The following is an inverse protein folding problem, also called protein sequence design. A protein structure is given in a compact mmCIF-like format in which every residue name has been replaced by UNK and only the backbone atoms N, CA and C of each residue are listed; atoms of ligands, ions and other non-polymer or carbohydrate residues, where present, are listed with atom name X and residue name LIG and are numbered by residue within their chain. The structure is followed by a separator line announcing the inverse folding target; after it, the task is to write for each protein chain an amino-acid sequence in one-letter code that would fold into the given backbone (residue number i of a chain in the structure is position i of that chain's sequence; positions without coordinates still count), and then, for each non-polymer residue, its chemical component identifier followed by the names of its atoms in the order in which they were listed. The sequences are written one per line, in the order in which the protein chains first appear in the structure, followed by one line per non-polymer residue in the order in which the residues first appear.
data_IF_544894087217
#
_entry.id   IF_544894087217
#
_cell.length_a   1.000
_cell.length_b   1.000
_cell.length_c   1.000
_cell.angle_alpha   90.00
_cell.angle_beta   90.00
_cell.angle_gamma   90.00
#
_symmetry.space_group_name_H-M   'P 1'
#
loop_
_entity.id
_entity.type
_entity.pdbx_description
1 polymer ?
#
# COMPACT_ATOMS: atom_id res chain seq x y z
N UNK A 1 41.94 -9.12 24.89
CA UNK A 1 40.77 -8.70 24.30
C UNK A 1 39.99 -9.57 23.95
N UNK A 2 39.34 -10.02 25.07
CA UNK A 2 37.51 -10.50 25.18
C UNK A 2 36.71 -10.45 25.63
N UNK A 3 36.57 -9.12 26.26
CA UNK A 3 35.32 -8.26 27.19
C UNK A 3 34.15 -7.26 26.61
N UNK A 4 34.72 -7.16 25.37
CA UNK A 4 33.84 -6.32 24.33
C UNK A 4 32.20 -6.06 24.00
N UNK A 5 31.97 -7.56 23.91
CA UNK A 5 31.09 -8.11 22.92
C UNK A 5 30.04 -8.55 23.79
N UNK A 6 29.83 -8.92 25.39
CA UNK A 6 28.65 -9.11 26.42
C UNK A 6 28.14 -7.69 26.76
N UNK A 7 28.70 -6.58 26.28
CA UNK A 7 27.55 -5.67 27.05
C UNK A 7 27.14 -4.77 26.07
N UNK A 8 26.67 -5.31 24.66
CA UNK A 8 26.29 -4.14 23.94
C UNK A 8 24.10 -5.89 23.38
N UNK A 9 24.81 -6.65 24.13
CA UNK A 9 23.25 -7.67 24.31
C UNK A 9 23.10 -7.27 25.93
N UNK A 10 23.20 -6.90 26.76
CA UNK A 10 22.54 -6.58 27.76
C UNK A 10 22.02 -4.88 27.36
N UNK A 11 22.58 -4.00 27.28
CA UNK A 11 22.28 -3.01 26.62
C UNK A 11 20.37 -3.16 25.55
N UNK A 12 20.26 -4.22 24.66
CA UNK A 12 19.53 -4.12 23.85
C UNK A 12 17.83 -5.03 24.65
N UNK A 13 18.74 -5.98 25.75
CA UNK A 13 17.19 -6.17 26.75
C UNK A 13 17.13 -5.31 27.59
N UNK A 14 17.58 -4.21 28.02
CA UNK A 14 17.24 -3.53 29.21
C UNK A 14 16.33 -2.23 28.30
N UNK A 15 16.11 -2.10 26.81
CA UNK A 15 15.53 -1.30 26.09
C UNK A 15 14.32 -1.18 25.74
N UNK A 16 14.10 -2.90 25.74
CA UNK A 16 12.78 -3.62 25.66
C UNK A 16 11.85 -3.60 27.07
N UNK A 17 12.48 -3.00 28.21
CA UNK A 17 11.88 -3.31 29.23
C UNK A 17 11.30 -1.61 29.72
N UNK A 18 11.39 -0.81 29.17
CA UNK A 18 10.75 0.67 29.36
C UNK A 18 10.33 1.37 28.08
N UNK A 19 9.32 0.34 27.56
CA UNK A 19 8.31 0.58 26.71
C UNK A 19 7.03 0.22 27.33
N UNK A 20 7.22 0.14 28.76
CA UNK A 20 5.74 -0.28 29.50
C UNK A 20 5.40 1.56 29.65
N UNK A 21 4.70 1.97 29.12
CA UNK A 21 3.82 2.67 29.15
C UNK A 21 3.55 2.89 30.61
N UNK A 22 3.66 4.53 30.88
CA UNK A 22 2.90 4.84 32.08
C UNK A 22 1.58 4.36 32.49
N UNK A 23 1.64 3.47 33.27
CA UNK A 23 0.24 3.10 32.94
C UNK A 23 0.04 4.01 34.46
N UNK A 24 -1.16 5.28 34.30
CA UNK A 24 -1.69 6.19 35.19
C UNK A 24 -3.00 5.09 35.62
N UNK A 25 -2.99 4.86 36.36
CA UNK A 25 -4.10 3.72 37.59
C UNK A 25 -5.53 4.02 36.42
N UNK A 26 -5.26 3.10 35.48
CA UNK A 26 -6.62 3.17 34.29
C UNK A 26 -7.53 2.18 34.99
N UNK A 27 -8.29 2.83 36.16
CA UNK A 27 -8.77 1.55 36.28
C UNK A 27 -10.30 1.41 35.50
N UNK A 28 -10.55 0.12 34.74
CA UNK A 28 -11.31 -0.34 33.88
C UNK A 28 -12.76 -0.35 34.68
N UNK A 29 -13.76 0.58 33.61
CA UNK A 29 -14.52 0.61 33.69
C UNK A 29 -15.77 -0.29 33.26
N UNK A 30 -16.55 -0.70 34.16
CA UNK A 30 -18.21 -1.43 33.45
C UNK A 30 -18.51 -0.47 32.06
N UNK A 31 -19.61 -1.43 31.57
CA UNK A 31 -20.39 -0.36 30.75
C UNK A 31 -21.04 0.67 31.45
N UNK A 32 -21.39 0.41 32.61
CA UNK A 32 -22.39 1.08 33.52
C UNK A 32 -21.42 2.26 34.05
N UNK A 33 -20.50 2.36 34.74
CA UNK A 33 -19.42 3.43 34.95
C UNK A 33 -19.20 4.21 34.36
N UNK A 34 -18.73 3.65 32.78
CA UNK A 34 -18.35 4.29 31.63
C UNK A 34 -19.41 5.35 31.41
N UNK A 35 -20.81 4.77 31.11
CA UNK A 35 -21.83 5.59 31.05
C UNK A 35 -22.17 6.80 31.70
N UNK A 36 -22.00 6.17 32.99
CA UNK A 36 -21.48 7.77 33.86
C UNK A 36 -21.10 8.85 33.98
N UNK A 37 -19.88 8.34 33.57
CA UNK A 37 -18.30 9.21 33.47
C UNK A 37 -18.90 10.15 32.06
N UNK A 38 -19.76 9.46 31.00
CA UNK A 38 -19.69 10.31 29.81
C UNK A 38 -20.90 11.16 29.99
N UNK A 39 -21.87 10.86 30.83
CA UNK A 39 -22.81 11.85 31.23
C UNK A 39 -22.49 12.91 32.03
N UNK A 40 -21.43 12.28 33.16
CA UNK A 40 -20.66 13.47 34.06
C UNK A 40 -19.77 14.80 33.40
N UNK A 41 -19.34 13.94 32.19
CA UNK A 41 -18.62 15.32 30.74
C UNK A 41 -19.88 15.85 30.22
N UNK A 42 -20.86 15.56 29.48
CA UNK A 42 -21.96 15.99 29.26
C UNK A 42 -22.84 17.11 29.61
N UNK A 43 -22.33 17.03 31.25
CA UNK A 43 -23.07 17.96 32.43
C UNK A 43 -22.21 18.95 32.34
N UNK A 44 -20.83 19.06 32.87
CA UNK A 44 -19.82 19.76 32.72
C UNK A 44 -20.01 20.44 31.20
N UNK A 45 -20.08 20.02 30.03
CA UNK A 45 -20.06 20.73 28.65
C UNK A 45 -21.11 21.66 28.88
N UNK A 46 -22.47 21.66 29.20
CA UNK A 46 -23.00 22.46 29.66
C UNK A 46 -22.75 24.10 29.84
N UNK A 47 -21.99 23.74 30.73
CA UNK A 47 -22.07 25.12 31.63
C UNK A 47 -20.59 26.01 30.40
N UNK A 48 -20.40 25.37 29.19
CA UNK A 48 -19.22 25.65 28.16
C UNK A 48 -19.96 26.63 26.95
N UNK A 49 -21.39 26.49 26.83
CA UNK A 49 -22.30 27.12 25.92
C UNK A 49 -22.37 28.92 26.35
N UNK A 50 -21.69 29.40 27.09
CA UNK A 50 -21.63 30.86 27.23
C UNK A 50 -19.92 30.90 27.29
N UNK A 51 -19.62 31.69 25.98
CA UNK A 51 -18.34 32.28 25.32
C UNK A 51 -17.75 32.66 26.59
N UNK A 52 -16.45 32.37 26.52
CA UNK A 52 -15.48 33.03 27.58
C UNK A 52 -15.25 32.44 29.02
N UNK A 53 -16.11 31.18 29.49
CA UNK A 53 -16.12 30.49 30.69
C UNK A 53 -14.62 29.76 30.34
N UNK A 54 -13.67 29.52 31.39
CA UNK A 54 -12.84 28.58 31.60
C UNK A 54 -13.37 26.65 31.69
N UNK A 55 -12.44 26.07 31.21
CA UNK A 55 -12.68 24.46 30.93
C UNK A 55 -13.03 23.95 32.37
N UNK A 56 -14.23 23.31 32.80
CA UNK A 56 -14.05 21.97 33.70
C UNK A 56 -12.43 21.69 33.88
N UNK A 57 -12.10 21.85 35.07
CA UNK A 57 -11.12 20.79 35.43
C UNK A 57 -11.11 19.21 34.70
N UNK A 58 -12.07 18.23 34.95
CA UNK A 58 -12.68 17.01 34.47
C UNK A 58 -12.73 17.10 32.75
N UNK A 59 -12.67 18.01 32.62
CA UNK A 59 -12.10 18.18 30.55
C UNK A 59 -10.61 17.79 30.40
N UNK A 60 -10.30 18.68 31.37
CA UNK A 60 -8.89 19.01 31.34
C UNK A 60 -7.73 17.95 31.01
N UNK A 61 -8.35 16.63 32.33
CA UNK A 61 -7.95 15.42 33.57
C UNK A 61 -8.42 14.26 32.15
N UNK A 62 -8.81 14.42 31.29
CA UNK A 62 -9.58 12.70 30.32
C UNK A 62 -8.28 12.49 30.09
N UNK A 63 -8.07 10.97 29.99
CA UNK A 63 -7.40 9.92 30.20
C UNK A 63 -6.86 9.94 28.30
N UNK A 64 -6.23 9.59 27.95
CA UNK A 64 -5.78 9.81 26.77
C UNK A 64 -6.53 7.93 25.93
N UNK A 65 -6.84 6.97 27.32
CA UNK A 65 -7.80 5.79 26.48
C UNK A 65 -8.96 4.99 27.60
N UNK A 66 -9.92 4.89 27.33
CA UNK A 66 -10.33 4.61 28.34
C UNK A 66 -10.54 2.63 28.21
N UNK A 67 -10.10 2.19 28.93
CA UNK A 67 -10.38 0.70 29.13
C UNK A 67 -11.93 0.47 29.69
N UNK A 68 -12.58 -0.72 29.40
CA UNK A 68 -14.23 -0.83 29.12
C UNK A 68 -14.20 -2.56 28.89
N UNK A 69 -14.22 -2.66 30.51
CA UNK A 69 -14.83 -4.36 30.50
C UNK A 69 -16.10 -4.35 29.85
N UNK A 70 -16.66 -5.11 29.35
CA UNK A 70 -18.09 -5.65 28.47
C UNK A 70 -18.27 -7.07 28.78
N UNK A 71 -20.10 -7.57 28.68
CA UNK A 71 -19.86 -9.09 29.05
C UNK A 71 -19.39 -9.55 27.46
N UNK A 72 -18.65 -9.16 25.98
CA UNK A 72 -18.60 -9.39 25.07
C UNK A 72 -16.84 -9.40 24.95
N UNK A 73 -15.99 -8.75 25.94
CA UNK A 73 -14.66 -8.42 26.16
C UNK A 73 -14.15 -7.43 26.50
N UNK A 74 -13.12 -7.14 26.13
CA UNK A 74 -12.09 -6.20 26.81
C UNK A 74 -12.14 -4.96 25.97
N UNK A 75 -12.53 -3.98 25.66
CA UNK A 75 -12.21 -2.34 25.04
C UNK A 75 -11.11 -1.60 25.18
N UNK A 76 -10.86 -0.84 24.45
CA UNK A 76 -9.93 0.23 24.93
C UNK A 76 -10.61 1.60 23.99
N UNK A 77 -10.91 2.25 24.43
CA UNK A 77 -11.53 3.36 24.01
C UNK A 77 -10.88 4.57 23.58
N UNK A 78 -10.12 5.19 22.67
CA UNK A 78 -9.51 6.03 22.60
C UNK A 78 -10.13 7.65 22.51
N UNK A 79 -9.68 8.48 23.54
CA UNK A 79 -10.20 9.91 23.99
C UNK A 79 -9.20 10.87 23.10
N UNK A 80 -8.37 10.64 22.59
CA UNK A 80 -7.13 11.38 21.73
C UNK A 80 -8.27 12.37 21.17
N UNK A 81 -9.32 12.33 20.09
CA UNK A 81 -10.24 13.01 19.69
C UNK A 81 -10.85 14.10 20.55
N UNK A 82 -11.58 14.11 21.72
CA UNK A 82 -11.85 14.68 22.61
C UNK A 82 -11.19 15.41 23.26
N UNK A 83 -9.86 15.25 23.42
CA UNK A 83 -8.52 15.98 24.37
C UNK A 83 -8.22 17.06 22.56
N UNK A 84 -8.03 16.52 21.33
CA UNK A 84 -8.12 17.74 20.86
C UNK A 84 -8.87 18.66 20.52
N UNK A 85 -10.57 18.39 20.89
CA UNK A 85 -11.18 19.35 20.81
C UNK A 85 -11.62 20.58 21.52
N UNK A 86 -10.94 19.26 23.24
CA UNK A 86 -11.02 20.28 24.41
C UNK A 86 -9.94 21.27 24.03
N UNK A 87 -8.82 20.95 23.77
CA UNK A 87 -7.71 21.69 23.67
C UNK A 87 -7.88 22.70 22.72
N UNK A 88 -8.43 22.58 21.26
CA UNK A 88 -8.65 23.68 20.56
C UNK A 88 -9.92 24.88 21.41
N UNK A 89 -10.83 24.30 22.27
CA UNK A 89 -11.78 24.88 22.97
C UNK A 89 -11.01 26.17 23.82
N UNK A 90 -10.35 25.50 24.56
CA UNK A 90 -9.15 25.88 25.33
C UNK A 90 -8.54 27.41 24.27
N UNK A 91 -8.49 27.37 23.92
CA UNK A 91 -7.19 28.10 22.81
C UNK A 91 -8.26 29.29 22.36
N UNK A 92 -9.48 29.06 21.76
CA UNK A 92 -9.94 29.98 20.72
C UNK A 92 -11.34 30.48 21.64
N UNK A 93 -11.60 29.81 22.41
CA UNK A 93 -12.77 29.93 23.57
C UNK A 93 -14.33 30.38 22.78
N UNK A 94 -14.23 29.41 21.83
CA UNK A 94 -15.24 29.61 20.71
C UNK A 94 -16.58 28.52 20.96
N UNK A 95 -17.78 29.05 21.06
CA UNK A 95 -19.10 28.41 21.03
C UNK A 95 -19.38 26.87 20.05
N UNK A 96 -18.18 27.40 18.70
CA UNK A 96 -18.11 26.08 17.66
C UNK A 96 -17.45 24.84 18.21
N UNK A 97 -16.35 25.34 19.09
CA UNK A 97 -15.65 24.43 19.46
C UNK A 97 -16.22 23.87 20.54
N UNK A 98 -16.98 24.52 21.60
CA UNK A 98 -18.05 23.63 22.79
C UNK A 98 -18.89 22.90 22.12
N UNK A 99 -19.80 23.25 21.15
CA UNK A 99 -20.87 22.45 20.00
C UNK A 99 -19.57 21.35 19.84
N UNK A 100 -18.40 21.16 19.00
CA UNK A 100 -17.91 20.23 18.68
C UNK A 100 -17.51 18.77 19.70
N UNK A 101 -17.46 19.78 20.79
CA UNK A 101 -17.02 18.58 22.10
C UNK A 101 -18.02 17.87 22.67
N UNK A 102 -19.32 18.76 22.63
CA UNK A 102 -20.43 18.18 23.17
C UNK A 102 -20.74 17.45 22.04
N UNK A 103 -21.03 17.23 20.45
CA UNK A 103 -21.34 16.71 19.59
C UNK A 103 -20.60 15.23 19.92
N UNK A 104 -19.02 15.49 19.89
CA UNK A 104 -18.31 14.09 20.10
C UNK A 104 -18.76 13.12 21.15
N UNK A 105 -19.23 14.08 22.42
CA UNK A 105 -19.58 12.95 23.80
C UNK A 105 -21.26 12.34 23.84
N UNK A 106 -21.83 13.39 22.70
CA UNK A 106 -23.24 12.60 21.89
C UNK A 106 -22.94 11.46 21.54
N UNK A 107 -22.22 11.05 20.64
CA UNK A 107 -21.79 10.23 19.60
C UNK A 107 -21.31 9.43 20.31
N UNK A 108 -20.54 9.28 21.77
CA UNK A 108 -19.71 8.43 22.09
C UNK A 108 -20.97 7.75 23.28
N UNK A 109 -21.95 8.69 23.80
CA UNK A 109 -23.15 8.09 24.22
C UNK A 109 -24.24 7.32 23.87
N UNK A 110 -24.15 7.70 22.47
CA UNK A 110 -25.10 7.00 21.90
C UNK A 110 -24.37 5.42 21.16
N UNK A 111 -22.87 5.52 20.89
CA UNK A 111 -22.30 4.13 20.75
C UNK A 111 -22.71 3.40 21.74
N UNK A 112 -22.78 3.72 23.29
CA UNK A 112 -22.72 2.68 24.38
C UNK A 112 -24.23 2.18 24.30
N UNK A 113 -25.20 2.83 24.39
CA UNK A 113 -26.45 2.61 23.73
C UNK A 113 -26.91 1.47 22.83
N UNK A 114 -26.10 2.19 22.10
CA UNK A 114 -26.55 0.90 20.70
C UNK A 114 -25.60 -0.25 20.94
N UNK A 115 -24.99 -0.53 21.48
CA UNK A 115 -24.09 -1.55 22.12
C UNK A 115 -24.81 -2.48 23.12
N UNK A 116 -25.58 -1.97 23.77
CA UNK A 116 -26.52 -2.92 25.02
C UNK A 116 -27.51 -3.11 23.92
N UNK A 117 -28.17 -2.54 23.01
CA UNK A 117 -29.55 -2.85 22.19
C UNK A 117 -28.71 -4.59 21.24
N UNK A 118 -29.15 -5.14 21.26
CA UNK A 118 -29.07 -6.61 20.98
C UNK A 118 -28.66 -6.35 19.30
N UNK A 119 -27.49 -6.78 18.72
CA UNK A 119 -27.93 -6.39 17.13
C UNK A 119 -28.77 -6.94 16.58
N UNK A 120 -29.69 -6.18 15.76
CA UNK A 120 -30.34 -5.93 14.73
C UNK A 120 -29.86 -7.19 13.76
N UNK A 121 -31.02 -8.35 13.55
CA UNK A 121 -30.37 -9.53 12.93
C UNK A 121 -29.45 -9.53 11.96
N UNK A 122 -28.61 -9.20 11.66
CA UNK A 122 -27.27 -9.21 10.65
C UNK A 122 -26.82 -10.52 10.11
N UNK A 123 -27.64 -11.47 10.26
CA UNK A 123 -27.30 -12.85 9.76
C UNK A 123 -28.04 -12.58 8.42
N UNK A 124 -29.22 -12.45 8.70
CA UNK A 124 -30.00 -12.18 7.08
C UNK A 124 -29.11 -11.46 6.32
N UNK A 125 -28.69 -9.96 6.85
CA UNK A 125 -28.09 -9.49 5.93
C UNK A 125 -26.15 -9.75 5.31
N UNK A 126 -26.00 -10.42 6.68
CA UNK A 126 -24.84 -11.32 5.79
C UNK A 126 -24.62 -12.39 5.10
N UNK A 127 -26.21 -13.35 4.72
CA UNK A 127 -26.39 -14.14 4.23
C UNK A 127 -26.58 -13.02 2.76
N UNK A 128 -27.19 -12.25 2.72
CA UNK A 128 -27.55 -11.43 1.31
C UNK A 128 -26.03 -10.75 0.57
N UNK A 129 -25.14 -10.50 1.57
CA UNK A 129 -23.75 -10.17 1.29
C UNK A 129 -23.10 -11.06 0.95
N UNK A 130 -23.14 -12.40 1.41
CA UNK A 130 -22.25 -13.22 1.11
C UNK A 130 -22.61 -13.83 -0.54
N UNK A 131 -23.92 -13.98 -0.29
CA UNK A 131 -24.82 -14.30 -2.05
C UNK A 131 -24.25 -13.59 -2.89
N UNK A 132 -23.94 -12.17 -2.76
CA UNK A 132 -23.60 -10.99 -3.62
C UNK A 132 -22.30 -11.10 -3.88
N UNK A 133 -21.55 -11.37 -3.18
CA UNK A 133 -19.81 -11.60 -3.16
C UNK A 133 -19.35 -12.74 -3.87
N UNK A 134 -20.56 -14.03 -3.66
CA UNK A 134 -20.26 -15.22 -4.30
C UNK A 134 -20.29 -15.41 -5.90
N UNK A 135 -21.43 -13.75 -6.33
CA UNK A 135 -22.14 -14.24 -7.73
C UNK A 135 -20.39 -14.24 -8.27
N UNK A 136 -20.07 -14.58 -9.85
CA UNK A 136 -18.57 -14.74 -10.53
C UNK A 136 -18.69 -13.46 -11.26
N UNK A 137 -19.38 -12.39 -11.24
CA UNK A 137 -18.87 -10.74 -10.66
C UNK A 137 -18.12 -10.29 -9.98
N UNK A 138 -18.12 -10.95 -8.74
CA UNK A 138 -17.15 -10.58 -7.94
C UNK A 138 -16.24 -11.28 -7.54
N UNK A 139 -16.13 -13.01 -8.10
CA UNK A 139 -15.38 -13.92 -8.13
C UNK A 139 -13.69 -13.44 -8.89
N UNK A 140 -13.47 -11.82 -10.02
CA UNK A 140 -12.71 -11.80 -10.28
C UNK A 140 -11.33 -11.77 -9.41
N UNK A 141 -11.74 -11.07 -8.27
CA UNK A 141 -11.09 -10.57 -7.17
C UNK A 141 -11.07 -10.82 -5.79
N UNK A 142 -11.25 -12.33 -5.72
CA UNK A 142 -11.26 -13.10 -4.39
C UNK A 142 -9.79 -13.88 -4.39
N UNK A 143 -10.02 -14.51 -3.37
CA UNK A 143 -8.70 -15.44 -2.77
C UNK A 143 -7.47 -15.84 -3.60
N UNK A 144 -8.14 -16.83 -4.70
CA UNK A 144 -7.73 -17.14 -5.78
C UNK A 144 -6.16 -16.71 -6.41
N UNK A 145 -6.80 -15.61 -6.71
CA UNK A 145 -5.24 -14.78 -7.20
C UNK A 145 -3.77 -14.93 -5.57
N UNK A 146 -4.16 -15.00 -4.70
CA UNK A 146 -3.07 -15.03 -3.31
C UNK A 146 -2.34 -16.81 -3.81
N UNK A 147 -3.45 -17.57 -3.92
CA UNK A 147 -3.23 -19.05 -4.07
C UNK A 147 -2.24 -19.19 -5.74
N UNK A 148 -2.39 -18.17 -6.41
CA UNK A 148 -1.48 -18.55 -7.66
C UNK A 148 -0.23 -17.51 -7.73
N UNK A 149 -0.28 -16.67 -6.56
CA UNK A 149 1.07 -16.24 -6.18
C UNK A 149 2.11 -16.62 -5.29
N UNK A 150 1.47 -17.75 -4.33
CA UNK A 150 1.99 -18.55 -3.36
C UNK A 150 2.58 -19.54 -4.67
N UNK A 151 1.73 -20.05 -5.56
CA UNK A 151 2.20 -21.40 -6.33
C UNK A 151 3.37 -20.93 -7.33
N UNK A 152 3.86 -19.35 -7.70
CA UNK A 152 4.64 -19.14 -8.93
C UNK A 152 5.87 -19.06 -7.24
N UNK A 153 5.86 -18.76 -5.91
CA UNK A 153 6.75 -18.21 -5.18
C UNK A 153 7.57 -19.69 -4.58
N UNK A 154 6.63 -20.44 -4.82
CA UNK A 154 6.94 -21.82 -4.29
C UNK A 154 7.66 -22.52 -5.14
N UNK A 155 7.62 -22.27 -6.66
CA UNK A 155 8.14 -22.57 -7.93
C UNK A 155 9.93 -21.72 -8.43
N UNK A 156 9.50 -20.59 -7.55
CA UNK A 156 10.68 -20.13 -7.59
C UNK A 156 11.51 -20.17 -6.55
N UNK A 157 10.98 -20.67 -5.54
CA UNK A 157 11.78 -21.37 -4.06
C UNK A 157 12.74 -22.14 -4.44
N UNK A 158 11.87 -23.29 -4.95
CA UNK A 158 12.58 -24.56 -5.42
C UNK A 158 13.55 -24.65 -6.52
N UNK A 159 13.65 -23.74 -7.22
CA UNK A 159 14.46 -23.29 -8.08
C UNK A 159 15.62 -22.66 -7.45
N UNK A 160 15.85 -21.89 -7.01
CA UNK A 160 16.35 -21.25 -6.37
C UNK A 160 17.40 -22.17 -5.47
N UNK A 161 16.74 -22.78 -4.55
CA UNK A 161 17.46 -23.92 -3.48
C UNK A 161 18.18 -24.83 -4.46
N UNK A 162 17.52 -25.48 -5.26
CA UNK A 162 18.46 -26.76 -6.21
C UNK A 162 19.52 -25.86 -6.70
N UNK A 163 19.47 -24.61 -7.13
CA UNK A 163 20.79 -24.04 -7.64
C UNK A 163 21.94 -23.77 -6.55
N UNK A 164 21.43 -23.24 -5.29
CA UNK A 164 22.12 -23.08 -4.64
C UNK A 164 22.85 -24.33 -3.84
N UNK A 165 22.07 -25.53 -3.37
CA UNK A 165 22.40 -27.02 -3.08
C UNK A 165 23.66 -27.66 -4.38
N UNK A 166 23.23 -27.31 -5.72
CA UNK A 166 24.47 -27.83 -6.85
C UNK A 166 25.71 -26.70 -6.69
N UNK A 167 25.76 -25.34 -6.49
CA UNK A 167 26.99 -24.53 -6.10
C UNK A 167 27.75 -24.87 -5.11
N UNK A 168 26.94 -25.04 -3.80
CA UNK A 168 27.87 -25.55 -2.15
C UNK A 168 28.34 -27.13 -2.84
N UNK A 169 27.49 -27.76 -3.37
CA UNK A 169 28.37 -28.95 -3.34
C UNK A 169 29.21 -29.14 -4.71
N UNK A 170 29.20 -28.51 -5.44
CA UNK A 170 29.65 -28.09 -6.25
C UNK A 170 31.44 -28.13 -5.85
N UNK A 171 31.30 -26.70 -5.26
CA UNK A 171 32.30 -25.80 -4.29
C UNK A 171 32.66 -27.20 -3.30
N UNK A 172 32.02 -27.93 -2.54
CA UNK A 172 32.75 -28.61 -1.82
C UNK A 172 33.62 -29.49 -2.63
N UNK A 173 32.96 -30.42 -3.67
CA UNK A 173 33.81 -30.64 -4.63
C UNK A 173 34.95 -30.79 -4.97
N UNK A 174 35.25 -29.51 -5.40
CA UNK A 174 36.21 -28.29 -5.74
C UNK A 174 37.28 -28.31 -4.83
N UNK A 175 36.64 -28.12 -3.89
CA UNK A 175 37.36 -28.12 -2.08
C UNK A 175 38.43 -29.18 -2.26
N UNK A 176 37.15 -30.26 -2.20
CA UNK A 176 38.09 -31.13 -1.53
C UNK A 176 38.94 -31.92 -2.83
N UNK A 177 39.18 -31.69 -4.12
CA UNK A 177 40.03 -32.35 -5.08
C UNK A 177 41.16 -31.24 -4.66
N UNK A 178 41.01 -29.98 -4.42
CA UNK A 178 42.36 -29.03 -4.06
C UNK A 178 43.12 -29.30 -2.54
N UNK A 179 42.10 -29.77 -1.84
CA UNK A 179 42.43 -29.87 -0.21
C UNK A 179 43.46 -31.27 0.25
N UNK A 180 43.01 -31.77 -1.55
CA UNK A 180 44.06 -33.28 -1.51
C UNK A 180 45.85 -33.63 -1.33
N UNK A 181 46.20 -32.17 -1.44
CA UNK A 181 47.58 -31.64 -1.25
C UNK A 181 47.90 -31.02 0.06
N UNK A 182 48.99 -31.86 1.18
CA UNK A 182 49.36 -31.39 2.12
C UNK A 182 49.83 -29.84 1.99
N UNK A 183 49.48 -29.05 2.70
CA UNK A 183 49.48 -27.61 2.87
C UNK A 183 50.98 -26.83 2.66
N UNK A 184 51.01 -25.97 1.75
CA UNK A 184 51.93 -24.73 2.23
C UNK A 184 51.47 -23.59 2.35
N UNK A 185 52.45 -22.93 3.68
CA UNK A 185 50.90 -21.70 4.83
C UNK A 185 50.78 -20.36 3.76
N UNK A 186 51.71 -20.23 2.44
CA UNK A 186 51.41 -19.17 1.84
C UNK A 186 50.25 -18.90 0.52
N UNK A 187 50.81 -20.59 0.04
CA UNK A 187 49.19 -20.72 -0.92
C UNK A 187 47.91 -20.08 -0.59
N UNK A 188 47.43 -20.88 1.13
CA UNK A 188 46.68 -20.40 1.54
C UNK A 188 45.42 -19.14 1.36
N UNK A 189 46.33 -18.54 1.43
CA UNK A 189 46.44 -16.87 1.47
C UNK A 189 45.87 -16.16 -0.17
N UNK A 190 46.88 -16.66 -1.37
CA UNK A 190 46.03 -16.87 -2.77
C UNK A 190 45.32 -17.27 -2.46
N UNK A 191 44.76 -18.66 -2.51
CA UNK A 191 43.81 -19.41 -2.76
C UNK A 191 42.44 -18.63 -1.80
N UNK A 192 42.46 -17.77 -0.95
CA UNK A 192 41.19 -17.49 -0.05
C UNK A 192 40.98 -16.27 -0.48
N UNK A 193 41.74 -15.17 -1.42
CA UNK A 193 41.38 -13.95 -2.20
C UNK A 193 40.94 -14.29 -3.50
N UNK A 194 41.77 -15.84 -4.44
CA UNK A 194 41.06 -16.20 -5.46
C UNK A 194 39.76 -16.69 -5.49
N UNK A 195 39.52 -17.26 -4.54
CA UNK A 195 37.63 -17.83 -4.09
C UNK A 195 37.17 -16.52 -3.70
N UNK A 196 37.50 -15.07 -2.51
CA UNK A 196 36.97 -14.13 -2.41
C UNK A 196 36.66 -13.31 -3.95
N UNK A 197 37.55 -13.80 -4.94
CA UNK A 197 37.60 -12.48 -6.37
C UNK A 197 36.28 -13.41 -7.19
N UNK A 198 36.81 -14.47 -7.31
CA UNK A 198 35.62 -15.54 -7.73
C UNK A 198 34.52 -15.28 -7.60
N UNK A 199 33.96 -15.60 -6.07
CA UNK A 199 32.65 -15.43 -5.52
C UNK A 199 32.36 -14.01 -6.01
N UNK A 200 32.98 -12.58 -6.05
CA UNK A 200 32.48 -11.09 -6.34
C UNK A 200 32.35 -11.32 -7.74
N UNK A 201 33.12 -12.10 -8.59
CA UNK A 201 32.71 -12.41 -10.33
C UNK A 201 31.60 -13.17 -10.75
N UNK A 202 31.12 -14.06 -10.15
CA UNK A 202 29.95 -14.79 -10.00
C UNK A 202 28.82 -14.12 -9.15
N UNK A 203 28.50 -13.78 -8.18
CA UNK A 203 27.73 -12.46 -8.02
C UNK A 203 27.36 -11.43 -8.96
N UNK A 204 28.74 -10.60 -8.96
CA UNK A 204 28.31 -9.70 -10.58
C UNK A 204 27.73 -10.33 -11.84
N UNK A 205 28.07 -11.43 -12.44
CA UNK A 205 28.02 -12.16 -13.16
C UNK A 205 26.13 -12.83 -13.25
N UNK A 206 25.69 -13.09 -11.80
CA UNK A 206 24.43 -13.45 -11.45
C UNK A 206 23.37 -11.98 -11.29
N UNK A 207 24.19 -10.82 -10.38
CA UNK A 207 23.17 -9.55 -11.28
C UNK A 207 23.07 -9.21 -12.68
N UNK A 208 24.58 -9.40 -13.37
CA UNK A 208 24.19 -9.04 -14.88
C UNK A 208 23.07 -9.97 -15.31
N UNK A 209 22.89 -11.19 -15.34
CA UNK A 209 22.16 -12.02 -15.54
C UNK A 209 20.57 -11.98 -15.40
N UNK A 210 20.79 -11.36 -13.93
CA UNK A 210 19.25 -11.67 -13.78
C UNK A 210 18.40 -10.37 -14.08
N UNK A 211 19.26 -9.26 -14.40
CA UNK A 211 18.92 -8.01 -15.10
C UNK A 211 18.87 -7.69 -16.39
N UNK A 212 19.53 -8.38 -16.82
CA UNK A 212 19.60 -8.86 -18.47
C UNK A 212 19.09 -10.16 -19.01
N UNK A 213 18.67 -10.96 -18.40
CA UNK A 213 17.92 -12.17 -19.06
C UNK A 213 16.56 -12.17 -18.77
N UNK A 214 15.73 -11.39 -17.92
CA UNK A 214 14.15 -11.53 -17.56
C UNK A 214 13.89 -10.07 -17.95
N UNK A 215 13.56 -10.17 -19.13
CA UNK A 215 12.38 -8.81 -19.65
C UNK A 215 11.41 -8.67 -19.22
N UNK A 216 10.87 -9.23 -18.08
CA UNK A 216 10.14 -9.29 -17.70
C UNK A 216 9.90 -8.65 -16.19
N UNK A 217 11.11 -7.91 -15.49
CA UNK A 217 11.21 -7.40 -14.86
C UNK A 217 11.12 -6.33 -15.08
N UNK A 218 9.45 -6.09 -15.52
CA UNK A 218 9.03 -3.77 -15.26
C UNK A 218 9.66 -3.42 -14.31
N UNK A 219 10.19 -2.11 -14.38
CA UNK A 219 11.60 -1.22 -14.39
C UNK A 219 10.81 -0.73 -12.96
N UNK A 220 10.75 -1.24 -11.96
CA UNK A 220 10.93 -0.65 -10.55
C UNK A 220 11.80 0.73 -11.06
N UNK A 221 11.36 1.67 -11.63
CA UNK A 221 11.68 2.82 -11.53
C UNK A 221 12.04 3.58 -10.31
N UNK A 222 13.14 4.00 -10.02
CA UNK A 222 12.89 4.35 -8.53
C UNK A 222 12.39 5.51 -8.50
N UNK A 223 11.29 5.92 -7.69
CA UNK A 223 10.24 6.99 -7.08
C UNK A 223 10.83 8.57 -7.66
N UNK A 224 9.40 8.88 -8.29
CA UNK A 224 9.07 10.33 -8.24
C UNK A 224 9.45 10.91 -9.83
N UNK A 225 9.07 9.81 -10.93
CA UNK A 225 8.86 9.95 -11.85
C UNK A 225 7.16 9.65 -12.74
N UNK A 226 6.65 11.06 -13.14
CA UNK A 226 5.22 10.88 -13.37
C UNK A 226 4.79 9.91 -14.35
N UNK A 227 3.59 9.28 -14.93
CA UNK A 227 3.97 8.41 -16.38
C UNK A 227 4.19 8.92 -17.52
N UNK A 228 4.26 10.54 -17.61
CA UNK A 228 4.44 11.02 -18.63
C UNK A 228 5.95 11.64 -18.82
N UNK A 229 6.77 10.69 -17.48
CA UNK A 229 8.23 11.07 -17.77
C UNK A 229 9.10 10.16 -19.26
N UNK A 230 8.37 9.30 -19.74
CA UNK A 230 8.60 8.85 -20.74
C UNK A 230 8.09 9.89 -22.15
N UNK A 231 8.47 9.95 -23.09
CA UNK A 231 7.97 10.96 -24.03
C UNK A 231 6.93 9.91 -25.11
N UNK A 232 5.61 10.72 -25.70
CA UNK A 232 4.69 9.72 -26.39
C UNK A 232 5.41 9.15 -27.34
N UNK A 233 6.79 9.66 -28.25
CA UNK A 233 7.07 8.45 -29.60
C UNK A 233 7.36 7.47 -28.72
N UNK A 234 8.51 7.42 -27.91
CA UNK A 234 8.98 6.32 -27.20
C UNK A 234 7.65 5.44 -26.83
N UNK A 235 6.68 5.48 -26.14
CA UNK A 235 5.21 5.18 -25.83
C UNK A 235 5.02 4.76 -27.58
N UNK A 236 4.92 5.10 -28.60
CA UNK A 236 4.65 4.52 -29.60
C UNK A 236 5.11 3.90 -30.37
N UNK A 237 6.51 3.72 -30.37
CA UNK A 237 7.44 3.11 -30.94
C UNK A 237 7.47 1.50 -30.01
N UNK A 238 7.03 1.27 -28.45
CA UNK A 238 7.03 -0.01 -28.02
C UNK A 238 5.79 -0.72 -27.79
N UNK A 239 4.53 0.51 -28.28
CA UNK A 239 3.17 -0.08 -28.80
C UNK A 239 3.14 -0.92 -30.07
N UNK A 240 3.99 -0.47 -30.78
CA UNK A 240 4.11 -1.20 -32.21
C UNK A 240 5.06 -1.94 -32.22
N UNK A 241 6.29 -1.86 -31.23
CA UNK A 241 7.28 -3.21 -31.30
C UNK A 241 6.11 -4.78 -30.29
N UNK A 242 5.15 -4.12 -29.30
CA UNK A 242 4.32 -5.20 -28.39
C UNK A 242 3.38 -5.76 -29.86
N UNK A 243 2.78 -5.03 -30.51
CA UNK A 243 1.93 -5.33 -31.59
C UNK A 243 3.12 -6.46 -32.64
N UNK A 244 3.81 -6.26 -33.01
CA UNK A 244 4.66 -7.25 -33.90
C UNK A 244 5.03 -8.40 -33.02
N UNK A 245 5.28 -8.55 -31.86
CA UNK A 245 4.83 -9.62 -31.26
C UNK A 245 3.78 -10.46 -30.60
N UNK A 246 2.79 -10.18 -31.08
CA UNK A 246 1.27 -10.27 -31.19
C UNK A 246 0.44 -9.93 -29.88
N UNK A 247 1.21 -9.36 -29.14
CA UNK A 247 1.23 -8.94 -27.69
C UNK A 247 -0.35 -8.07 -27.79
N UNK A 248 -1.16 -7.66 -28.41
CA UNK A 248 -2.27 -6.63 -29.03
C UNK A 248 -3.01 -5.69 -27.47
N UNK A 249 -3.00 -6.55 -26.45
CA UNK A 249 -3.49 -5.93 -25.28
C UNK A 249 -2.79 -4.84 -24.72
N UNK A 250 -1.00 -5.44 -24.51
CA UNK A 250 -0.15 -4.46 -24.17
C UNK A 250 0.24 -3.18 -25.12
N UNK A 251 0.22 -3.86 -26.47
CA UNK A 251 0.28 -2.88 -27.58
C UNK A 251 -1.08 -1.39 -27.48
N UNK A 252 -2.20 -2.32 -27.28
CA UNK A 252 -3.21 -1.14 -26.90
C UNK A 252 -2.93 0.14 -25.89
N UNK A 253 -2.81 -0.54 -24.51
CA UNK A 253 -2.13 -0.44 -23.10
C UNK A 253 -0.97 0.97 -24.06
N UNK A 254 0.05 0.49 -24.15
CA UNK A 254 1.36 1.25 -24.03
C UNK A 254 0.64 2.67 -25.68
N UNK A 255 -0.37 2.33 -26.55
CA UNK A 255 -0.59 3.13 -27.48
C UNK A 255 -1.64 4.14 -26.52
N UNK A 256 -2.24 3.98 -25.80
CA UNK A 256 -2.97 4.82 -24.57
C UNK A 256 -2.10 5.78 -23.81
N UNK A 257 -1.19 5.27 -23.15
CA UNK A 257 -0.16 6.15 -22.56
C UNK A 257 0.27 7.21 -23.57
N UNK A 258 0.63 6.91 -24.76
CA UNK A 258 1.20 7.81 -25.88
C UNK A 258 0.34 8.91 -25.76
N UNK A 259 -1.10 8.47 -26.11
CA UNK A 259 -1.83 9.74 -26.42
C UNK A 259 -1.65 10.66 -25.34
N UNK A 260 -2.04 10.13 -23.71
CA UNK A 260 -1.80 10.86 -22.61
C UNK A 260 -0.38 11.47 -22.70
N UNK A 261 0.37 11.14 -22.79
CA UNK A 261 1.77 11.41 -22.92
C UNK A 261 1.98 13.34 -23.60
N UNK A 262 1.19 12.93 -24.74
CA UNK A 262 1.13 13.38 -25.97
C UNK A 262 0.55 15.25 -25.00
N UNK A 263 -0.82 15.15 -24.97
CA UNK A 263 -1.65 16.31 -24.45
C UNK A 263 -1.20 16.58 -23.06
N UNK A 264 -0.36 15.59 -22.52
CA UNK A 264 0.02 16.31 -21.38
C UNK A 264 1.16 17.35 -21.90
N UNK A 265 1.70 16.71 -23.09
CA UNK A 265 3.31 17.55 -23.33
C UNK A 265 2.23 19.33 -24.07
N UNK A 266 1.31 18.83 -24.77
CA UNK A 266 0.43 20.22 -25.50
C UNK A 266 0.04 20.84 -23.98
N UNK A 267 -0.14 20.91 -23.09
CA UNK A 267 -0.32 21.78 -21.50
C UNK A 267 -2.02 21.40 -21.53
N UNK A 268 -2.22 20.17 -21.61
CA UNK A 268 -3.98 20.01 -21.38
C UNK A 268 -4.13 19.89 -19.79
N UNK A 269 -2.79 19.60 -19.22
CA UNK A 269 -2.73 18.97 -17.69
C UNK A 269 -1.40 18.90 -17.16
N UNK A 270 -1.34 19.55 -15.66
CA UNK A 270 -0.30 18.91 -15.20
C UNK A 270 -0.22 17.16 -14.81
N UNK A 271 0.91 17.09 -15.29
CA UNK A 271 1.60 15.97 -14.99
C UNK A 271 0.77 14.38 -13.54
N UNK A 272 0.48 13.52 -13.66
CA UNK A 272 -0.68 12.98 -11.99
C UNK A 272 -0.74 11.54 -12.54
N UNK A 273 0.01 10.74 -11.71
CA UNK A 273 -0.63 9.07 -11.83
C UNK A 273 -1.58 8.63 -10.72
N UNK A 274 -2.18 9.41 -10.17
CA UNK A 274 -3.59 8.77 -8.95
C UNK A 274 -4.54 8.94 -10.39
N UNK A 275 -4.76 9.68 -11.39
CA UNK A 275 -5.54 10.03 -12.40
C UNK A 275 -6.39 8.52 -13.35
N UNK A 276 -7.42 8.43 -12.96
CA UNK A 276 -8.37 7.59 -13.75
C UNK A 276 -8.75 8.01 -15.21
N UNK A 277 -8.30 6.90 -16.42
CA UNK A 277 -8.55 7.63 -17.61
C UNK A 277 -9.64 8.37 -17.39
N UNK A 278 -11.15 8.11 -17.18
CA UNK A 278 -12.29 8.75 -16.99
C UNK A 278 -11.75 10.09 -16.38
N UNK A 279 -11.06 10.50 -15.52
CA UNK A 279 -10.59 11.25 -15.17
C UNK A 279 -9.75 12.49 -15.96
N UNK A 280 -8.83 11.83 -16.81
CA UNK A 280 -8.85 13.22 -17.72
C UNK A 280 -9.58 13.14 -19.27
N UNK A 281 -10.59 12.50 -19.35
CA UNK A 281 -11.79 13.08 -19.73
C UNK A 281 -12.53 13.91 -19.63
N UNK A 282 -12.52 14.38 -17.82
CA UNK A 282 -12.78 15.41 -17.34
C UNK A 282 -12.51 16.87 -17.33
N UNK A 283 -11.02 16.26 -17.61
CA UNK A 283 -10.15 18.03 -17.73
C UNK A 283 -10.47 18.45 -19.40
N UNK A 284 -10.14 18.04 -20.65
CA UNK A 284 -10.80 18.51 -21.32
C UNK A 284 -12.21 18.90 -21.59
N UNK A 285 -11.72 20.01 -21.87
CA UNK A 285 -13.36 20.98 -22.55
C UNK A 285 -14.48 20.00 -23.59
N UNK A 286 -15.76 20.20 -23.22
CA UNK A 286 -16.93 19.47 -23.94
C UNK A 286 -16.70 19.48 -25.33
N UNK A 287 -16.46 20.81 -25.79
CA UNK A 287 -17.00 21.24 -26.71
C UNK A 287 -15.44 21.17 -28.03
N UNK A 288 -14.29 20.25 -27.19
CA UNK A 288 -13.57 19.91 -28.14
C UNK A 288 -13.14 18.65 -28.68
N UNK A 289 -12.41 18.82 -30.16
CA UNK A 289 -12.52 17.51 -30.77
C UNK A 289 -11.18 16.50 -30.18
N UNK A 290 -10.93 16.82 -30.01
CA UNK A 290 -9.96 16.27 -28.88
C UNK A 290 -10.37 15.46 -28.21
N UNK A 291 -11.59 15.66 -27.38
CA UNK A 291 -12.25 14.87 -26.27
C UNK A 291 -13.21 13.88 -27.06
N UNK A 292 -13.25 14.44 -27.69
CA UNK A 292 -14.02 12.93 -28.74
C UNK A 292 -13.00 11.72 -28.77
N UNK A 293 -11.92 12.15 -29.46
CA UNK A 293 -10.81 10.95 -30.17
C UNK A 293 -10.45 10.69 -28.48
N UNK A 294 -10.35 11.25 -27.42
CA UNK A 294 -9.78 10.53 -26.22
C UNK A 294 -10.88 9.70 -25.98
N UNK A 295 -12.16 10.03 -25.92
CA UNK A 295 -12.71 9.46 -25.85
C UNK A 295 -13.30 7.84 -25.87
N UNK A 296 -13.05 8.21 -27.83
CA UNK A 296 -13.27 6.50 -28.29
C UNK A 296 -11.86 6.10 -27.89
N UNK A 297 -10.37 6.16 -27.94
CA UNK A 297 -9.02 5.41 -27.42
C UNK A 297 -9.37 5.14 -25.72
N UNK A 298 -10.09 6.28 -24.97
CA UNK A 298 -10.08 5.35 -23.58
C UNK A 298 -11.34 4.21 -23.65
N UNK A 299 -11.99 4.34 -24.42
CA UNK A 299 -13.35 3.06 -24.64
C UNK A 299 -12.27 2.07 -25.17
N UNK A 300 -11.62 2.10 -26.18
CA UNK A 300 -10.84 0.73 -26.66
C UNK A 300 -9.96 0.39 -25.34
N UNK A 301 -9.38 1.45 -24.35
CA UNK A 301 -8.71 0.76 -23.62
C UNK A 301 -8.99 -0.12 -22.51
N UNK A 302 -10.27 0.79 -21.89
CA UNK A 302 -11.35 0.00 -21.11
C UNK A 302 -11.37 -1.30 -21.27
N UNK A 303 -11.80 -1.59 -22.38
CA UNK A 303 -12.44 -3.12 -22.82
C UNK A 303 -11.07 -3.95 -23.13
N UNK A 304 -10.11 -3.41 -23.73
CA UNK A 304 -8.88 -4.65 -23.59
C UNK A 304 -8.07 -4.41 -22.32
N UNK A 305 -8.19 -3.37 -21.41
CA UNK A 305 -7.26 -4.10 -20.18
C UNK A 305 -8.45 -4.10 -18.98
N UNK A 306 -9.01 -3.33 -18.65
CA UNK A 306 -10.11 -3.63 -17.52
C UNK A 306 -11.38 -4.85 -17.79
N UNK A 307 -11.66 -5.14 -18.86
CA UNK A 307 -12.80 -5.78 -19.20
C UNK A 307 -12.17 -7.25 -19.87
N UNK A 308 -11.07 -7.19 -20.29
CA UNK A 308 -10.22 -8.30 -20.36
C UNK A 308 -10.63 -8.83 -21.69
N UNK A 309 -11.25 -7.96 -22.54
CA UNK A 309 -11.92 -8.40 -23.86
C UNK A 309 -10.90 -8.78 -24.55
N UNK A 310 -10.70 -9.70 -25.67
CA UNK A 310 -9.60 -10.48 -26.79
C UNK A 310 -9.43 -8.81 -27.37
N UNK A 311 -7.98 -8.91 -27.42
CA UNK A 311 -7.56 -7.70 -28.14
C UNK A 311 -7.04 -7.85 -29.17
N UNK A 312 -7.19 -7.94 -30.38
CA UNK A 312 -6.84 -8.19 -31.65
C UNK A 312 -6.14 -7.18 -32.76
N UNK A 313 -5.64 -7.02 -33.78
CA UNK A 313 -4.98 -6.75 -34.99
C UNK A 313 -5.74 -5.28 -35.33
N UNK A 314 -7.29 -5.86 -35.39
CA UNK A 314 -8.24 -4.53 -36.29
C UNK A 314 -7.96 -3.80 -34.97
N UNK A 315 -8.39 -3.64 -33.57
CA UNK A 315 -8.52 -3.32 -32.54
C UNK A 315 -7.72 -2.33 -32.27
N UNK A 316 -6.31 -2.95 -32.51
CA UNK A 316 -4.83 -1.81 -32.49
C UNK A 316 -4.82 -1.52 -33.78
N UNK A 317 -5.18 -1.21 -34.75
CA UNK A 317 -5.06 -0.41 -35.73
C UNK A 317 -6.46 0.83 -35.47
N UNK A 318 -7.79 0.47 -35.06
CA UNK A 318 -7.99 1.50 -34.91
C UNK A 318 -7.43 2.62 -33.72
N UNK A 319 -6.49 1.77 -33.17
CA UNK A 319 -6.54 2.33 -31.70
C UNK A 319 -5.28 3.51 -32.61
N UNK A 320 -4.65 3.19 -33.68
CA UNK A 320 -3.46 4.61 -33.97
C UNK A 320 -4.31 5.30 -34.78
N UNK A 321 -5.30 4.82 -35.31
CA UNK A 321 -6.51 5.74 -35.74
C UNK A 321 -6.52 7.21 -35.22
N UNK A 322 -7.09 6.75 -34.09
CA UNK A 322 -7.31 7.17 -32.76
C UNK A 322 -6.13 8.29 -32.50
N UNK A 323 -5.04 7.56 -32.03
CA UNK A 323 -3.92 8.35 -31.98
C UNK A 323 -3.41 9.44 -33.22
N UNK A 324 -3.54 9.07 -34.24
CA UNK A 324 -3.33 10.06 -35.68
C UNK A 324 -4.08 11.36 -35.13
N UNK A 325 -5.33 10.96 -35.23
CA UNK A 325 -6.41 11.73 -34.89
C UNK A 325 -5.99 12.86 -33.61
N UNK A 326 -5.47 12.74 -32.75
CA UNK A 326 -5.44 13.09 -31.45
C UNK A 326 -3.97 14.27 -32.31
N UNK A 327 -3.27 13.60 -32.60
CA UNK A 327 -2.06 14.29 -33.47
C UNK A 327 -0.62 13.61 -33.65
N UNK A 328 -0.98 12.16 -32.69
CA UNK A 328 0.27 11.33 -32.20
C UNK A 328 0.64 10.68 -33.83
N UNK A 329 2.00 11.17 -34.50
CA UNK A 329 1.96 10.52 -35.72
C UNK A 329 3.64 10.07 -35.81
#
# INVERSE_FOLDING_TARGET
MKVWRTYILAGLVLGAAFCVADSTENRAFTTAEYRAELDGLLAATQGLDSAGRETPKVLENVPQSWPVHTEHGDFQISTEGLQRDVRRYNKDKNVANAIAVRTRLESLRREVDGFEKAPTDTARSRAALDSILAQPEFAGRGPGWFQKINKKLEALQKRVRDWFFNLVLGFFRFLQRLFGWKSLPTVGKVFIYGLMGAAGLALLYLIYRSIFQNPEFEEVVPRDLPVSAKEWPIWLSEARAAATRGDWRDAIHLAYWAGISFLEREGFWKPDRARTPREYLRLISAQSEQRETLTALTRIFELAWYAKRDADRETFSQTLEQLEKLGCR
#
